data_IF_008660636823
#
_entry.id   IF_008660636823
#
_cell.length_a   1.000
_cell.length_b   1.000
_cell.length_c   1.000
_cell.angle_alpha   90.00
_cell.angle_beta   90.00
_cell.angle_gamma   90.00
#
_symmetry.space_group_name_H-M   'P 1'
#
loop_
_entity.id
_entity.type
_entity.pdbx_description
1 polymer ?
#
# COMPACT_ATOMS: atom_id res chain seq x y z
N UNK A 1 3.69 -22.53 -2.32
CA UNK A 1 3.78 -20.70 -2.74
C UNK A 1 2.01 -20.32 -2.51
N UNK A 2 1.82 -20.66 -4.00
CA UNK A 2 0.46 -20.38 -4.07
C UNK A 2 -0.82 -20.27 -2.75
N UNK A 3 -0.76 -20.87 -1.77
CA UNK A 3 -1.98 -21.42 -0.74
C UNK A 3 -1.60 -20.49 0.40
N UNK A 4 0.22 -20.01 0.66
CA UNK A 4 0.74 -19.12 1.54
C UNK A 4 0.07 -17.77 0.99
N UNK A 5 -0.16 -17.97 -0.50
CA UNK A 5 -0.23 -16.08 -0.61
C UNK A 5 -1.95 -16.01 -0.51
N UNK A 6 -2.53 -16.94 -0.66
CA UNK A 6 -3.83 -16.84 -0.69
C UNK A 6 -4.44 -16.11 0.94
N UNK A 7 -3.85 -17.62 1.92
CA UNK A 7 -3.64 -17.42 3.19
C UNK A 7 -3.45 -16.02 3.56
N UNK A 8 -2.51 -15.27 3.30
CA UNK A 8 -2.21 -13.89 3.07
C UNK A 8 -2.86 -12.68 2.78
N UNK A 9 -3.57 -13.29 1.69
CA UNK A 9 -4.83 -12.29 1.13
C UNK A 9 -5.98 -12.00 1.78
N UNK A 10 -6.32 -13.14 1.92
CA UNK A 10 -7.22 -14.09 3.37
C UNK A 10 -7.17 -12.86 4.68
N UNK A 11 -5.76 -12.97 5.00
CA UNK A 11 -5.37 -12.38 6.80
C UNK A 11 -5.76 -10.64 6.29
N UNK A 12 -5.42 -9.77 5.07
CA UNK A 12 -5.01 -9.10 4.65
C UNK A 12 -6.61 -8.62 4.64
N UNK A 13 -7.18 -9.18 3.64
CA UNK A 13 -8.65 -8.55 3.35
C UNK A 13 -9.67 -8.46 4.55
N UNK A 14 -9.61 -9.19 5.39
CA UNK A 14 -10.01 -9.62 6.65
C UNK A 14 -9.76 -7.86 7.51
N UNK A 15 -8.41 -8.09 8.04
CA UNK A 15 -7.62 -7.02 8.55
C UNK A 15 -8.08 -5.64 8.39
N UNK A 16 -8.00 -5.32 6.76
CA UNK A 16 -8.57 -4.38 6.05
C UNK A 16 -9.75 -4.22 6.37
N UNK A 17 -10.81 -4.69 6.39
CA UNK A 17 -12.51 -5.10 6.91
C UNK A 17 -12.74 -4.25 8.11
N UNK A 18 -11.84 -5.10 8.82
CA UNK A 18 -11.88 -4.67 10.61
C UNK A 18 -11.77 -3.02 10.23
N UNK A 19 -10.54 -2.85 10.07
CA UNK A 19 -10.50 -1.27 9.91
C UNK A 19 -11.63 -0.44 9.30
N UNK A 20 -12.16 -0.93 8.22
CA UNK A 20 -13.22 -0.06 7.73
C UNK A 20 -14.20 -0.23 8.11
N UNK A 21 -14.51 -1.54 8.98
CA UNK A 21 -16.15 -1.86 9.94
C UNK A 21 -15.56 -0.49 10.85
N UNK A 22 -14.64 -0.63 11.33
CA UNK A 22 -14.42 0.05 13.05
C UNK A 22 -14.80 1.78 12.52
N UNK A 23 -13.97 1.84 11.88
CA UNK A 23 -14.28 3.60 11.25
C UNK A 23 -15.45 4.00 10.43
N UNK A 24 -16.40 3.32 10.31
CA UNK A 24 -17.97 3.07 9.61
C UNK A 24 -18.74 3.01 11.54
N UNK A 25 -18.34 2.37 12.23
CA UNK A 25 -18.81 2.52 13.69
C UNK A 25 -18.70 3.75 13.95
N UNK A 26 -17.77 4.21 13.93
CA UNK A 26 -17.62 5.50 13.99
C UNK A 26 -17.61 6.78 13.79
N UNK A 27 -18.60 6.61 12.87
CA UNK A 27 -18.69 7.99 11.63
C UNK A 27 -20.53 7.80 12.06
N UNK A 28 -20.95 6.45 12.62
CA UNK A 28 -22.42 6.58 13.04
C UNK A 28 -22.36 6.39 14.51
N UNK A 29 -21.49 6.96 15.65
CA UNK A 29 -21.46 6.64 16.94
C UNK A 29 -21.68 8.73 17.15
N UNK A 30 -20.52 8.59 15.92
CA UNK A 30 -20.20 10.25 16.26
C UNK A 30 -20.48 11.37 14.97
N UNK A 31 -21.59 10.40 14.49
CA UNK A 31 -22.25 11.53 13.66
C UNK A 31 -22.35 12.94 13.37
N UNK A 32 -22.04 14.19 12.89
CA UNK A 32 -22.14 15.45 12.71
C UNK A 32 -24.01 15.97 12.53
N UNK A 33 -24.60 16.69 13.54
CA UNK A 33 -25.58 17.30 12.89
C UNK A 33 -25.91 17.68 11.69
N UNK A 34 -26.29 17.18 11.01
CA UNK A 34 -26.84 18.00 9.12
C UNK A 34 -26.25 16.93 8.36
N UNK A 35 -25.31 16.33 8.93
CA UNK A 35 -24.85 15.50 7.65
C UNK A 35 -25.32 13.79 7.67
N UNK A 36 -26.09 13.34 6.79
CA UNK A 36 -26.28 11.92 6.43
C UNK A 36 -25.03 10.76 6.57
N UNK A 37 -25.11 9.71 7.23
CA UNK A 37 -24.50 8.82 7.26
C UNK A 37 -23.70 8.47 5.76
N UNK A 38 -25.03 8.16 5.04
CA UNK A 38 -25.04 7.65 3.85
C UNK A 38 -24.12 8.09 2.96
N UNK A 39 -23.92 10.01 2.97
CA UNK A 39 -23.13 10.79 2.08
C UNK A 39 -21.87 10.05 2.48
N UNK A 40 -21.43 10.56 3.85
CA UNK A 40 -19.90 10.35 4.56
C UNK A 40 -19.70 9.09 4.42
N UNK A 41 -20.26 8.06 4.61
CA UNK A 41 -19.36 7.01 3.62
C UNK A 41 -18.96 6.72 2.16
N UNK A 42 -20.15 7.45 1.50
CA UNK A 42 -19.83 7.98 0.24
C UNK A 42 -18.70 8.25 -0.42
N UNK A 43 -18.38 9.30 0.40
CA UNK A 43 -17.53 10.69 0.24
C UNK A 43 -16.50 10.09 0.51
N UNK A 44 -16.42 8.94 1.68
CA UNK A 44 -15.10 8.15 1.84
C UNK A 44 -14.39 7.00 1.14
N UNK A 45 -15.31 6.55 0.37
CA UNK A 45 -14.98 5.00 -0.37
C UNK A 45 -13.93 5.33 -1.03
N UNK A 46 -13.51 6.16 -1.78
CA UNK A 46 -11.92 6.37 -2.04
C UNK A 46 -10.90 5.82 -1.27
N UNK A 47 -10.48 6.86 0.18
CA UNK A 47 -9.67 6.23 0.97
C UNK A 47 -10.09 4.52 1.16
N UNK A 48 -11.25 4.32 1.71
CA UNK A 48 -11.20 2.45 1.77
C UNK A 48 -10.81 1.68 0.46
N UNK A 49 -10.95 2.15 -0.26
CA UNK A 49 -10.57 1.65 -1.78
C UNK A 49 -8.48 2.04 -1.67
N UNK A 50 -8.25 2.88 -1.35
CA UNK A 50 -6.91 2.99 -1.07
C UNK A 50 -6.27 2.15 -0.45
N UNK A 51 -6.91 1.66 1.10
CA UNK A 51 -6.36 0.77 2.05
C UNK A 51 -6.14 -0.22 1.63
N UNK A 52 -7.17 -1.30 0.85
CA UNK A 52 -7.25 -2.38 0.11
C UNK A 52 -6.29 -2.49 -0.82
N UNK A 53 -5.86 -1.42 -1.84
CA UNK A 53 -4.61 -1.13 -2.81
C UNK A 53 -3.50 -1.29 -2.47
N UNK A 54 -3.29 0.14 -1.13
CA UNK A 54 -1.78 -0.42 -0.15
C UNK A 54 -1.75 -1.73 -0.17
N UNK A 55 -2.46 -2.56 1.03
CA UNK A 55 -1.99 -3.62 1.55
C UNK A 55 -1.68 -4.55 0.35
N UNK A 56 -2.77 -4.95 -0.42
CA UNK A 56 -2.60 -5.99 -1.68
C UNK A 56 -1.10 -5.38 -2.48
N UNK A 57 -0.66 -4.50 -2.56
CA UNK A 57 0.83 -3.81 -3.04
C UNK A 57 1.96 -4.24 -2.62
N UNK A 58 1.72 -3.96 -0.70
CA UNK A 58 3.10 -4.46 0.06
C UNK A 58 2.27 -5.57 0.28
N UNK A 59 1.69 -6.90 0.31
CA UNK A 59 1.41 -7.99 0.36
C UNK A 59 2.30 -8.80 -0.88
N UNK A 60 2.19 -8.36 -1.86
CA UNK A 60 3.16 -8.43 -3.32
C UNK A 60 4.40 -8.24 -3.26
N UNK A 61 4.69 -7.14 -3.03
CA UNK A 61 5.86 -6.57 -2.81
C UNK A 61 6.39 -7.44 -1.36
N UNK A 62 6.40 -8.05 -0.75
CA UNK A 62 6.57 -8.18 0.26
C UNK A 62 6.81 -9.75 0.16
N UNK A 63 5.82 -10.43 -0.79
CA UNK A 63 6.17 -11.60 -0.97
C UNK A 63 7.59 -12.24 -1.58
N UNK A 64 7.81 -10.86 -2.60
CA UNK A 64 8.08 -10.83 -4.03
C UNK A 64 10.11 -10.62 -3.37
N UNK A 65 10.29 -9.95 -2.55
CA UNK A 65 10.72 -9.94 -1.68
C UNK A 65 11.24 -11.07 -1.29
N UNK A 66 10.65 -11.88 -0.58
CA UNK A 66 10.75 -13.06 0.67
C UNK A 66 11.13 -14.46 -0.47
N UNK A 67 11.34 -14.08 -1.91
CA UNK A 67 11.59 -15.08 -2.53
C UNK A 67 13.03 -14.62 -3.14
N UNK A 68 13.77 -13.39 -3.00
CA UNK A 68 14.88 -12.74 -3.22
C UNK A 68 15.58 -13.02 -2.30
N UNK A 69 15.49 -12.40 -0.89
CA UNK A 69 16.03 -12.24 0.24
C UNK A 69 16.42 -13.96 1.00
N UNK A 70 17.63 -14.03 1.42
CA UNK A 70 18.12 -15.11 2.31
C UNK A 70 17.44 -15.44 3.61
N UNK A 71 17.07 -16.29 4.20
CA UNK A 71 16.54 -16.40 5.40
C UNK A 71 16.99 -15.42 6.75
N UNK A 72 18.43 -15.13 6.44
CA UNK A 72 18.89 -14.47 7.52
C UNK A 72 18.77 -12.96 7.19
N UNK A 73 17.99 -12.40 6.70
CA UNK A 73 17.70 -10.83 6.28
C UNK A 73 16.06 -10.68 6.62
N UNK A 74 15.94 -9.60 7.78
CA UNK A 74 14.50 -9.62 7.72
C UNK A 74 13.51 -8.69 6.76
N UNK A 75 13.33 -9.09 6.04
CA UNK A 75 12.25 -9.26 4.78
C UNK A 75 11.64 -7.94 5.49
N UNK A 76 10.77 -7.88 6.53
CA UNK A 76 9.72 -6.43 7.07
C UNK A 76 10.61 -5.71 7.33
N UNK A 77 11.65 -5.97 7.89
CA UNK A 77 12.78 -4.64 7.66
C UNK A 77 13.14 -3.97 6.40
N UNK A 78 13.39 -4.94 5.36
CA UNK A 78 13.86 -4.25 4.18
C UNK A 78 12.97 -3.88 3.12
N UNK A 79 11.09 -4.33 3.51
CA UNK A 79 10.15 -4.12 2.72
C UNK A 79 9.90 -2.63 3.29
N UNK A 80 9.65 -2.42 4.45
CA UNK A 80 9.65 -1.08 5.90
C UNK A 80 10.30 0.04 5.00
N UNK A 81 12.01 -0.54 5.35
CA UNK A 81 12.59 0.67 4.29
C UNK A 81 12.37 1.19 2.39
N UNK A 82 12.33 0.05 1.72
CA UNK A 82 11.70 0.08 0.19
C UNK A 82 10.47 1.51 0.40
N UNK A 83 9.85 1.04 1.14
CA UNK A 83 7.99 2.20 1.21
C UNK A 83 8.34 3.29 2.05
N UNK A 84 8.91 3.52 3.10
CA UNK A 84 9.12 3.99 4.31
C UNK A 84 9.89 5.65 4.03
N UNK A 85 11.50 5.24 3.19
CA UNK A 85 12.61 6.05 2.90
C UNK A 85 11.84 7.19 1.70
N UNK A 86 11.10 6.17 0.29
CA UNK A 86 9.96 7.50 -0.55
C UNK A 86 9.01 8.36 0.06
N UNK A 87 8.79 7.69 1.58
CA UNK A 87 7.38 8.48 1.81
C UNK A 87 8.35 9.71 2.57
N UNK A 88 9.01 9.06 3.34
CA UNK A 88 10.00 10.83 3.80
C UNK A 88 10.68 11.48 3.20
N UNK A 89 11.47 11.07 1.88
CA UNK A 89 11.44 11.71 1.22
C UNK A 89 9.80 12.93 -0.34
N UNK A 90 9.26 12.39 -0.21
CA UNK A 90 7.69 12.90 -0.57
C UNK A 90 7.53 14.18 0.46
N UNK A 91 7.03 13.64 1.95
CA UNK A 91 7.06 14.53 2.79
C UNK A 91 8.08 15.60 3.12
N UNK A 92 9.07 15.49 2.54
CA UNK A 92 10.10 16.44 2.76
C UNK A 92 10.22 17.28 1.30
N UNK A 93 9.60 16.70 0.28
CA UNK A 93 9.42 17.14 -0.70
C UNK A 93 8.70 18.14 -1.00
N UNK A 94 7.51 18.11 -0.03
CA UNK A 94 6.07 18.97 0.06
C UNK A 94 6.45 20.36 0.72
N UNK A 95 7.50 20.34 1.74
CA UNK A 95 7.88 21.06 2.27
C UNK A 95 8.89 22.19 1.42
N UNK A 96 9.52 21.89 0.37
CA UNK A 96 10.36 22.63 -0.35
C UNK A 96 9.77 22.66 -2.21
N UNK A 97 9.59 23.90 -2.48
CA UNK A 97 8.88 23.50 -4.04
C UNK A 97 9.71 23.58 -4.74
N UNK A 98 11.15 23.60 -5.15
CA UNK A 98 12.03 22.38 -6.20
C UNK A 98 11.69 21.39 -6.02
N UNK A 99 11.49 20.65 -5.28
CA UNK A 99 11.45 19.22 -4.83
C UNK A 99 10.03 18.41 -5.01
N UNK A 100 9.35 19.37 -5.38
CA UNK A 100 7.47 19.08 -5.94
C UNK A 100 7.18 17.71 -6.96
N UNK A 101 8.11 17.25 -8.06
CA UNK A 101 7.96 15.96 -8.67
C UNK A 101 8.77 15.06 -7.71
N UNK A 102 8.91 15.14 -6.61
CA UNK A 102 10.19 14.08 -6.25
C UNK A 102 8.21 13.51 -4.85
N UNK A 103 7.58 14.36 -4.59
CA UNK A 103 6.12 13.44 -4.20
C UNK A 103 5.51 12.41 -5.07
N UNK A 104 5.74 12.62 -6.40
CA UNK A 104 5.47 11.29 -7.22
C UNK A 104 6.18 9.82 -6.51
N UNK A 105 7.40 9.47 -6.07
CA UNK A 105 7.97 8.76 -5.63
C UNK A 105 7.35 7.88 -4.79
N UNK A 106 6.74 8.19 -4.11
CA UNK A 106 6.03 7.86 -2.95
C UNK A 106 4.74 7.42 -2.96
N UNK A 107 3.97 5.79 -3.15
CA UNK A 107 2.50 5.73 -2.99
C UNK A 107 1.81 5.92 -1.55
N UNK A 108 3.00 5.87 -0.33
CA UNK A 108 1.73 6.34 0.81
C UNK A 108 1.42 7.88 0.70
N UNK A 109 2.94 9.04 -0.04
CA UNK A 109 1.89 10.04 0.27
C UNK A 109 0.80 10.03 -0.53
N UNK A 110 1.34 9.92 -1.83
CA UNK A 110 0.13 10.33 -3.33
C UNK A 110 -1.21 9.32 -2.86
N UNK A 111 -1.38 8.34 -1.66
CA UNK A 111 -2.75 8.10 -1.44
C UNK A 111 -2.85 8.11 -0.24
N UNK A 112 -2.53 9.60 0.91
CA UNK A 112 -3.18 10.00 1.67
C UNK A 112 -4.37 10.72 1.36
N UNK A 113 -5.24 10.74 3.31
CA UNK A 113 -6.36 11.10 2.65
C UNK A 113 -6.59 12.48 2.48
N UNK A 114 -5.54 13.38 2.97
CA UNK A 114 -5.86 14.94 2.37
C UNK A 114 -5.32 14.70 0.82
N UNK A 115 -4.65 14.02 0.08
CA UNK A 115 -4.52 14.12 -0.91
C UNK A 115 -5.54 13.26 -2.04
N UNK A 116 -6.29 12.35 -1.51
CA UNK A 116 -7.17 12.06 -1.99
C UNK A 116 -8.13 12.94 -1.89
N UNK A 117 -8.60 13.60 -1.27
CA UNK A 117 -9.89 14.54 -1.23
C UNK A 117 -9.50 15.77 -1.81
N UNK A 118 -8.17 16.23 -2.08
CA UNK A 118 -7.31 16.81 -2.38
C UNK A 118 -7.90 16.66 -4.62
N UNK A 119 -7.97 15.90 -4.54
CA UNK A 119 -8.34 15.00 -5.98
C UNK A 119 -6.69 15.40 -6.37
N UNK A 120 -5.20 15.14 -5.36
CA UNK A 120 -4.12 15.26 -5.84
C UNK A 120 -3.68 14.03 -6.29
N UNK A 121 -4.19 13.12 -6.14
CA UNK A 121 -3.62 11.97 -6.67
C UNK A 121 -3.19 11.15 -7.69
N UNK A 122 -1.35 11.33 -7.67
CA UNK A 122 -0.60 10.95 -8.59
C UNK A 122 -0.62 9.71 -9.27
N UNK A 123 -1.43 9.45 -10.83
CA UNK A 123 -1.52 8.11 -11.02
C UNK A 123 -0.14 7.76 -11.67
N UNK A 124 0.72 8.64 -11.94
CA UNK A 124 2.41 8.37 -12.25
C UNK A 124 2.77 7.84 -11.15
N UNK A 125 2.71 7.61 -10.05
CA UNK A 125 3.40 6.96 -8.63
C UNK A 125 2.81 6.19 -8.29
N UNK A 126 1.37 6.12 -9.05
CA UNK A 126 0.62 4.51 -8.59
C UNK A 126 0.99 3.32 -9.82
N UNK A 127 1.35 3.96 -11.09
CA UNK A 127 1.41 3.31 -12.14
C UNK A 127 3.18 2.88 -11.85
N UNK A 128 3.74 3.71 -11.34
CA UNK A 128 5.41 3.94 -11.07
C UNK A 128 5.58 2.56 -10.08
N UNK A 129 4.81 2.27 -8.64
CA UNK A 129 4.94 1.44 -7.69
C UNK A 129 3.95 0.41 -8.44
N UNK A 130 3.14 -0.02 -9.29
CA UNK A 130 3.02 -1.25 -9.63
C UNK A 130 3.68 -1.97 -10.12
N UNK A 131 4.61 -1.45 -11.05
CA UNK A 131 5.66 -1.58 -12.04
C UNK A 131 6.70 -2.37 -11.35
N UNK A 132 7.07 -1.91 -10.25
CA UNK A 132 8.43 -1.88 -9.05
C UNK A 132 8.18 -3.05 -8.52
N UNK A 133 6.66 -3.21 -7.90
CA UNK A 133 6.35 -4.48 -7.02
C UNK A 133 6.05 -5.65 -7.84
N UNK A 134 5.71 -5.28 -8.84
CA UNK A 134 5.33 -6.84 -10.28
C UNK A 134 6.65 -7.48 -11.05
N UNK A 135 7.44 -6.11 -10.78
CA UNK A 135 9.20 -6.31 -11.43
C UNK A 135 9.71 -7.30 -10.12
N UNK A 136 9.47 -6.68 -8.62
CA UNK A 136 10.17 -7.26 -7.60
C UNK A 136 9.62 -8.69 -7.34
N UNK A 137 8.28 -9.08 -7.26
CA UNK A 137 7.62 -10.09 -7.69
C UNK A 137 8.09 -11.16 -8.95
N UNK A 138 7.54 -10.74 -10.41
CA UNK A 138 8.09 -11.76 -11.06
C UNK A 138 10.10 -12.00 -11.21
N UNK A 139 11.10 -11.29 -10.58
CA UNK A 139 12.09 -11.64 -10.21
C UNK A 139 12.37 -12.51 -9.01
N UNK A 140 11.36 -11.92 -8.06
CA UNK A 140 11.31 -12.98 -7.27
C UNK A 140 11.13 -14.39 -7.07
N UNK A 141 9.45 -14.53 -8.47
CA UNK A 141 9.55 -15.72 -8.95
C UNK A 141 10.32 -16.68 -9.62
N UNK A 142 11.25 -16.23 -10.49
CA UNK A 142 12.75 -16.37 -11.45
C UNK A 142 13.82 -16.99 -10.39
N UNK A 143 14.24 -16.39 -9.48
CA UNK A 143 15.01 -16.66 -8.29
C UNK A 143 14.69 -17.89 -7.63
N UNK A 144 13.52 -18.08 -7.20
CA UNK A 144 12.99 -19.18 -5.91
C UNK A 144 12.64 -20.39 -7.32
N UNK A 145 12.15 -20.86 -8.63
CA UNK A 145 11.69 -21.58 -9.36
C UNK A 145 14.10 -21.64 -9.48
N UNK A 146 14.49 -21.03 -9.35
CA UNK A 146 16.29 -21.99 -10.08
C UNK A 146 16.88 -22.35 -8.31
N UNK A 147 16.37 -21.23 -7.92
CA UNK A 147 16.57 -22.19 -5.87
C UNK A 147 16.13 -23.84 -6.17
N UNK A 148 14.81 -23.95 -6.24
CA UNK A 148 14.02 -25.45 -6.20
C UNK A 148 15.03 -26.18 -7.00
N UNK A 149 15.54 -26.17 -8.51
CA UNK A 149 15.79 -26.69 -9.59
C UNK A 149 17.64 -27.20 -8.77
N UNK A 150 17.74 -26.62 -8.29
CA UNK A 150 19.32 -26.74 -7.82
C UNK A 150 19.75 -27.63 -6.14
N UNK A 151 18.32 -27.87 -5.92
CA UNK A 151 18.12 -28.89 -4.45
C UNK A 151 17.50 -29.83 -4.85
#
# INVERSE_FOLDING_TARGET
MRDKLIGNLILVVILVSCIILTSILSFALFLPEGISLTSLIVETLPIFGSYYFIAILFLVLGSGLSMILDASISITGVAMGVVFIPYVVAVMASLIDSLKPLKAISILHTLMPHEIYANNVSLISIALWILVVLGVFIIGMQRFKRRDILV
#
